data_IF_560738984320
#
_entry.id   IF_560738984320
#
_cell.length_a   1.000
_cell.length_b   1.000
_cell.length_c   1.000
_cell.angle_alpha   90.00
_cell.angle_beta   90.00
_cell.angle_gamma   90.00
#
_symmetry.space_group_name_H-M   'P 1'
#
loop_
_entity.id
_entity.type
_entity.pdbx_description
1 polymer ?
#
# COMPACT_ATOMS: atom_id res chain seq x y z
N UNK A 1 3.72 -49.68 31.40
CA UNK A 1 3.35 -49.53 30.38
C UNK A 1 3.01 -48.18 29.99
N UNK A 2 3.77 -46.68 29.66
CA UNK A 2 3.38 -45.43 29.90
C UNK A 2 2.63 -45.51 28.33
N UNK A 3 0.99 -44.72 28.93
CA UNK A 3 0.58 -43.74 27.63
C UNK A 3 0.69 -42.36 27.33
N UNK A 4 1.81 -42.63 26.26
CA UNK A 4 2.14 -41.10 25.39
C UNK A 4 0.39 -39.92 25.72
N UNK A 5 0.22 -39.19 25.93
CA UNK A 5 -0.51 -38.08 26.16
C UNK A 5 0.00 -36.67 25.20
N UNK A 6 -0.28 -37.27 24.18
CA UNK A 6 -0.13 -36.23 22.87
C UNK A 6 -0.97 -35.05 22.65
N UNK A 7 -0.44 -34.25 23.82
CA UNK A 7 -1.06 -32.23 23.57
C UNK A 7 -1.27 -32.05 22.34
N UNK A 8 -2.35 -31.85 21.97
CA UNK A 8 -3.14 -30.78 20.89
C UNK A 8 -2.59 -29.26 21.31
N UNK A 9 -1.70 -28.79 20.89
CA UNK A 9 -1.40 -27.74 20.24
C UNK A 9 -2.77 -27.14 20.15
N UNK A 10 -3.10 -26.48 20.99
CA UNK A 10 -4.41 -25.32 20.46
C UNK A 10 -3.97 -24.21 19.55
N UNK A 11 -4.00 -24.60 18.63
CA UNK A 11 -4.01 -23.29 17.36
C UNK A 11 -5.06 -23.35 16.80
N UNK A 12 -6.09 -21.94 16.75
CA UNK A 12 -7.16 -21.84 16.41
C UNK A 12 -7.15 -22.12 14.64
N UNK A 13 -5.94 -21.37 13.99
CA UNK A 13 -5.56 -21.48 12.58
C UNK A 13 -4.21 -23.10 12.39
N UNK A 14 -4.45 -22.96 11.40
CA UNK A 14 -3.31 -23.34 10.55
C UNK A 14 -1.92 -22.47 9.85
N UNK A 15 -0.70 -23.43 10.80
CA UNK A 15 0.62 -22.85 9.81
C UNK A 15 0.96 -23.26 8.32
N UNK A 16 1.67 -21.91 7.51
CA UNK A 16 2.55 -22.74 6.79
C UNK A 16 3.92 -22.21 6.46
N UNK A 17 4.59 -22.55 5.84
CA UNK A 17 6.42 -22.04 6.03
C UNK A 17 6.36 -20.98 5.48
N UNK A 18 6.82 -19.57 6.02
CA UNK A 18 7.01 -18.90 5.45
C UNK A 18 7.82 -18.24 4.00
N UNK A 19 8.33 -19.63 4.03
CA UNK A 19 9.17 -19.07 2.30
C UNK A 19 7.69 -19.84 0.87
N UNK A 20 6.60 -20.25 1.69
CA UNK A 20 5.33 -20.87 0.87
C UNK A 20 4.38 -19.84 0.73
N UNK A 21 4.62 -18.72 1.49
CA UNK A 21 3.38 -17.29 1.72
C UNK A 21 3.64 -16.81 0.48
N UNK A 22 2.54 -16.73 -0.41
CA UNK A 22 2.47 -16.46 -1.58
C UNK A 22 2.88 -14.54 -1.22
N UNK A 23 4.16 -14.84 -2.06
CA UNK A 23 4.63 -13.10 -2.07
C UNK A 23 3.91 -12.56 -3.30
N UNK A 24 2.69 -12.61 -3.71
CA UNK A 24 2.19 -12.08 -4.95
C UNK A 24 1.71 -10.90 -4.85
N UNK A 25 1.88 -9.66 -4.46
CA UNK A 25 1.37 -8.61 -4.63
C UNK A 25 2.42 -7.65 -4.46
N UNK A 26 3.65 -7.63 -5.16
CA UNK A 26 4.44 -6.44 -5.74
C UNK A 26 4.62 -5.91 -6.67
N UNK A 27 3.96 -6.70 -7.89
CA UNK A 27 3.88 -6.21 -8.94
C UNK A 27 2.94 -4.91 -9.15
N UNK A 28 1.87 -4.29 -9.19
CA UNK A 28 0.60 -3.88 -9.39
C UNK A 28 1.10 -2.66 -8.51
N UNK A 29 1.08 -2.65 -7.15
CA UNK A 29 0.27 -1.83 -6.16
C UNK A 29 2.16 -1.07 -6.41
N UNK A 30 3.48 -1.72 -6.48
CA UNK A 30 4.25 -0.72 -6.51
C UNK A 30 4.82 0.26 -7.84
N UNK A 31 4.15 -0.51 -9.11
CA UNK A 31 4.06 0.23 -10.34
C UNK A 31 2.98 1.88 -10.08
N UNK A 32 2.11 1.49 -9.61
CA UNK A 32 1.08 2.64 -9.81
C UNK A 32 1.63 3.90 -8.91
N UNK A 33 2.13 3.80 -7.93
CA UNK A 33 2.41 4.44 -6.04
C UNK A 33 4.09 4.63 -6.68
N UNK A 34 5.12 4.17 -7.22
CA UNK A 34 5.80 4.66 -8.26
C UNK A 34 5.91 6.06 -9.09
N UNK A 35 4.64 5.37 -9.88
CA UNK A 35 4.51 6.77 -10.88
C UNK A 35 4.17 7.82 -10.22
N UNK A 36 3.09 8.08 -9.24
CA UNK A 36 2.56 8.66 -9.06
C UNK A 36 3.28 9.17 -7.72
N UNK A 37 4.53 9.15 -7.34
CA UNK A 37 5.46 9.86 -6.91
C UNK A 37 6.78 10.27 -7.75
N UNK A 38 7.00 9.52 -8.81
CA UNK A 38 7.92 10.23 -10.26
C UNK A 38 7.06 11.65 -10.28
N UNK A 39 5.77 11.62 -10.72
CA UNK A 39 4.62 12.85 -11.16
C UNK A 39 4.64 13.78 -10.20
N UNK A 40 4.91 13.59 -8.41
CA UNK A 40 4.58 14.57 -8.03
C UNK A 40 6.20 14.97 -7.64
N UNK A 41 7.59 14.77 -8.21
CA UNK A 41 8.46 15.35 -8.57
C UNK A 41 8.63 16.59 -9.72
N UNK A 42 7.88 16.40 -10.21
CA UNK A 42 7.46 17.03 -11.85
C UNK A 42 6.35 18.25 -11.53
N UNK A 43 5.75 17.98 -10.22
CA UNK A 43 4.49 18.62 -10.24
C UNK A 43 5.09 19.80 -9.86
N UNK A 44 4.09 21.10 -10.04
CA UNK A 44 4.54 22.60 -9.68
C UNK A 44 3.98 23.12 -8.53
N UNK A 45 4.72 23.88 -8.08
CA UNK A 45 3.91 23.89 -6.44
C UNK A 45 2.37 24.92 -6.65
N UNK A 46 1.66 23.93 -5.66
CA UNK A 46 0.27 24.51 -5.66
C UNK A 46 -0.48 23.56 -6.45
N UNK A 47 0.06 23.21 -7.85
CA UNK A 47 -1.12 22.31 -8.60
C UNK A 47 -0.95 20.42 -7.52
N UNK A 48 -2.21 19.76 -8.31
CA UNK A 48 -2.20 18.76 -7.71
C UNK A 48 -2.62 17.67 -8.55
N UNK A 49 -2.31 16.38 -8.44
CA UNK A 49 -2.21 15.01 -9.42
C UNK A 49 -3.82 14.70 -9.35
N UNK A 50 -4.99 14.58 -10.39
CA UNK A 50 -5.76 14.01 -10.48
C UNK A 50 -5.81 12.55 -10.77
N UNK A 51 -6.31 11.64 -10.73
CA UNK A 51 -6.03 10.34 -10.85
C UNK A 51 -7.34 9.44 -10.75
N UNK A 52 -7.87 8.78 -11.66
CA UNK A 52 -8.95 8.10 -11.30
C UNK A 52 -9.08 6.86 -10.96
N UNK A 53 -9.94 6.79 -10.35
CA UNK A 53 -9.88 5.27 -9.08
C UNK A 53 -9.74 4.50 -9.74
N UNK A 54 -10.59 4.36 -10.98
CA UNK A 54 -10.53 2.74 -12.34
C UNK A 54 -9.48 2.66 -12.51
N UNK A 55 -8.07 3.32 -12.48
CA UNK A 55 -6.67 3.35 -12.79
C UNK A 55 -5.94 2.84 -11.80
N UNK A 56 -6.53 3.23 -10.73
CA UNK A 56 -5.46 2.52 -9.88
C UNK A 56 -5.05 0.77 -9.58
N UNK A 57 -6.34 0.16 -9.92
CA UNK A 57 -6.20 -1.54 -10.12
C UNK A 57 -6.26 -1.82 -8.94
N UNK A 58 -6.55 -1.09 -7.83
CA UNK A 58 -6.77 -1.84 -6.01
C UNK A 58 -7.40 -0.24 -5.71
N UNK A 59 -8.14 -0.42 -4.33
CA UNK A 59 -9.24 0.40 -3.95
C UNK A 59 -8.11 1.54 -3.55
N UNK A 60 -8.59 2.74 -2.99
CA UNK A 60 -8.40 4.10 -2.76
C UNK A 60 -7.36 4.40 -1.40
N UNK A 61 -7.93 3.37 -0.66
CA UNK A 61 -7.02 2.95 0.96
C UNK A 61 -6.01 2.73 0.42
N UNK A 62 -6.12 1.05 0.10
CA UNK A 62 -4.76 0.68 -0.29
C UNK A 62 -3.67 1.52 -0.88
N UNK A 63 -4.14 2.36 -1.74
CA UNK A 63 -3.33 3.43 -2.89
C UNK A 63 -2.74 4.31 -1.70
N UNK A 64 -3.45 4.79 -0.65
CA UNK A 64 -3.48 5.93 0.15
C UNK A 64 -2.19 5.64 1.18
N UNK A 65 -2.68 4.43 1.84
CA UNK A 65 -1.38 3.47 2.55
C UNK A 65 -0.33 2.96 2.17
N UNK A 66 -0.27 3.43 0.38
CA UNK A 66 0.98 2.75 -0.13
C UNK A 66 1.79 3.56 -0.58
N UNK A 67 1.43 4.67 -0.80
CA UNK A 67 1.50 6.19 -0.93
C UNK A 67 2.31 6.77 0.10
N UNK A 68 1.35 7.22 1.29
CA UNK A 68 1.95 7.54 2.66
C UNK A 68 3.17 6.60 3.35
N UNK A 69 3.27 5.71 2.95
CA UNK A 69 4.36 4.55 3.57
C UNK A 69 5.78 5.20 2.37
N UNK A 70 5.74 5.35 1.07
CA UNK A 70 6.78 5.80 0.16
C UNK A 70 6.98 7.26 0.05
N UNK A 71 6.50 7.72 0.61
CA UNK A 71 6.69 9.75 0.67
C UNK A 71 7.18 9.20 1.94
N UNK A 72 6.62 8.73 3.26
CA UNK A 72 7.54 8.85 4.28
C UNK A 72 9.12 8.41 4.46
N UNK A 73 9.01 7.01 3.25
CA UNK A 73 10.29 6.69 3.74
C UNK A 73 11.67 7.84 2.54
N UNK A 74 10.86 8.83 1.59
CA UNK A 74 11.37 10.07 1.12
C UNK A 74 11.22 11.46 1.95
N UNK A 75 11.05 10.88 3.05
CA UNK A 75 11.30 12.64 3.76
C UNK A 75 10.25 13.65 3.13
N UNK A 76 8.91 13.67 2.54
CA UNK A 76 8.09 14.00 1.75
C UNK A 76 6.91 13.96 2.43
N UNK A 77 6.56 15.56 2.39
CA UNK A 77 5.08 15.89 3.46
C UNK A 77 4.21 15.73 2.02
N UNK A 78 3.00 14.90 1.63
CA UNK A 78 1.91 14.86 0.67
C UNK A 78 0.29 14.89 1.27
N UNK A 79 -0.05 15.77 1.02
CA UNK A 79 -1.41 15.49 1.10
C UNK A 79 -2.50 14.94 0.13
N UNK A 80 -3.35 14.13 0.38
CA UNK A 80 -4.18 13.64 -0.29
C UNK A 80 -5.84 13.62 -0.15
N UNK A 81 -6.44 13.81 -0.82
CA UNK A 81 -8.09 13.79 -0.84
C UNK A 81 -8.46 12.76 -2.23
N UNK A 82 -9.92 12.24 -1.38
CA UNK A 82 -10.59 11.62 -2.57
C UNK A 82 -12.06 11.83 -2.57
N UNK A 83 -12.86 11.82 -4.00
CA UNK A 83 -14.09 11.88 -4.17
C UNK A 83 -14.53 10.30 -4.76
N UNK A 84 -15.67 10.72 -5.25
CA UNK A 84 -16.11 8.84 -5.71
C UNK A 84 -15.53 8.49 -7.00
N UNK A 85 -14.69 9.12 -7.50
CA UNK A 85 -14.44 8.84 -8.59
C UNK A 85 -12.57 9.48 -9.18
N UNK A 86 -12.25 9.85 -8.41
CA UNK A 86 -10.70 10.28 -8.60
C UNK A 86 -10.21 10.70 -6.77
N UNK A 87 -9.06 10.34 -7.19
CA UNK A 87 -7.86 10.61 -6.04
C UNK A 87 -6.97 11.43 -6.19
N UNK A 88 -6.96 12.67 -5.88
CA UNK A 88 -6.40 13.97 -5.50
C UNK A 88 -4.94 13.77 -4.40
N UNK A 89 -3.94 14.15 -5.44
CA UNK A 89 -2.40 14.32 -4.57
C UNK A 89 -1.74 15.08 -4.70
N UNK A 90 -1.28 16.19 -3.70
CA UNK A 90 -0.18 17.04 -4.00
C UNK A 90 0.97 17.03 -2.92
N UNK A 91 2.06 18.13 -3.24
CA UNK A 91 2.64 18.33 -2.20
C UNK A 91 2.63 19.76 -1.11
N UNK A 92 2.55 19.06 -0.13
CA UNK A 92 2.31 20.25 1.10
C UNK A 92 4.18 20.93 1.03
N UNK A 93 3.80 22.62 0.47
CA UNK A 93 4.95 23.45 1.20
C UNK A 93 4.99 23.51 2.38
N UNK A 94 5.89 23.47 3.08
CA UNK A 94 6.06 23.82 4.93
C UNK A 94 6.08 25.43 4.52
#
# INVERSE_FOLDING_TARGET
MNTKNTRKSGRHFATMAQVDVPQGRNGKHKSIVTAIIADLDRLENGAALKIELAELGDSKENVRSALNRATRKQKRNVATASDGQFLYVWNVAD
#
